data_IF_288379741978
#
_entry.id   IF_288379741978
#
_cell.length_a   1.000
_cell.length_b   1.000
_cell.length_c   1.000
_cell.angle_alpha   90.00
_cell.angle_beta   90.00
_cell.angle_gamma   90.00
#
_symmetry.space_group_name_H-M   'P 1'
#
loop_
_entity.id
_entity.type
_entity.pdbx_description
1 polymer ?
#
# COMPACT_ATOMS: atom_id res chain seq x y z
N UNK A 1 5.73 -29.92 -9.70
CA UNK A 1 7.11 -30.92 -9.54
C UNK A 1 6.37 -32.10 -9.21
N UNK A 2 6.62 -33.16 -9.91
CA UNK A 2 6.07 -34.70 -10.17
C UNK A 2 7.19 -35.32 -11.25
N UNK A 3 8.39 -35.53 -10.59
CA UNK A 3 9.32 -35.99 -11.44
C UNK A 3 10.03 -36.85 -11.02
N UNK A 4 9.80 -37.32 -9.24
CA UNK A 4 10.47 -37.66 -8.46
C UNK A 4 9.27 -39.31 -8.52
N UNK A 5 8.43 -39.47 -7.99
CA UNK A 5 7.68 -40.70 -8.23
C UNK A 5 7.24 -41.29 -9.02
N UNK A 6 7.38 -42.36 -9.79
CA UNK A 6 6.94 -42.95 -11.41
C UNK A 6 4.85 -42.97 -11.15
N UNK A 7 4.99 -43.13 -12.91
CA UNK A 7 3.39 -42.74 -13.50
C UNK A 7 3.15 -44.28 -13.13
N UNK A 8 1.80 -44.61 -12.55
CA UNK A 8 1.01 -45.74 -12.77
C UNK A 8 -0.20 -45.20 -13.14
N UNK A 9 -0.39 -46.52 -14.17
CA UNK A 9 -1.54 -46.53 -15.19
C UNK A 9 -2.53 -47.39 -14.40
N UNK A 10 -3.88 -47.38 -14.42
CA UNK A 10 -4.48 -48.06 -13.62
C UNK A 10 -5.86 -48.57 -14.81
N UNK A 11 -5.86 -49.39 -15.00
CA UNK A 11 -7.51 -49.74 -15.58
C UNK A 11 -8.93 -49.83 -14.57
N UNK A 12 -9.62 -48.90 -14.29
CA UNK A 12 -10.68 -49.43 -13.05
C UNK A 12 -11.89 -49.85 -14.27
N UNK A 13 -12.58 -50.44 -13.15
CA UNK A 13 -14.19 -50.44 -13.49
C UNK A 13 -14.85 -50.78 -12.39
N UNK A 14 -16.20 -50.10 -12.24
CA UNK A 14 -17.48 -50.31 -11.02
C UNK A 14 -18.13 -49.75 -11.39
N UNK A 15 -19.04 -49.65 -10.13
CA UNK A 15 -20.44 -49.58 -10.42
C UNK A 15 -21.13 -48.45 -9.89
N UNK A 16 -22.27 -47.62 -9.94
CA UNK A 16 -22.55 -46.59 -9.63
C UNK A 16 -24.15 -46.88 -9.18
N UNK A 17 -24.78 -46.73 -7.96
CA UNK A 17 -26.18 -47.07 -7.64
C UNK A 17 -27.13 -46.12 -7.48
N UNK A 18 -26.55 -44.77 -7.56
CA UNK A 18 -27.41 -43.57 -7.12
C UNK A 18 -26.75 -42.79 -6.23
N UNK A 19 -25.94 -43.57 -5.08
CA UNK A 19 -25.21 -42.60 -3.86
C UNK A 19 -23.97 -43.26 -3.63
N UNK A 20 -23.61 -44.31 -4.18
CA UNK A 20 -22.92 -45.23 -3.82
C UNK A 20 -21.58 -44.95 -5.40
N UNK A 21 -20.39 -45.10 -4.98
CA UNK A 21 -19.43 -45.95 -6.66
C UNK A 21 -18.44 -46.50 -6.02
N UNK A 22 -18.53 -47.35 -6.31
CA UNK A 22 -17.75 -48.62 -6.13
C UNK A 22 -16.75 -48.75 -7.32
N UNK A 23 -15.19 -48.81 -7.10
CA UNK A 23 -14.25 -49.07 -8.14
C UNK A 23 -13.42 -50.19 -7.89
N UNK A 24 -12.67 -50.89 -8.87
CA UNK A 24 -12.12 -52.16 -8.53
C UNK A 24 -11.16 -51.54 -9.53
N UNK A 25 -9.41 -51.68 -9.94
CA UNK A 25 -8.79 -51.71 -11.09
C UNK A 25 -7.49 -52.47 -10.85
N UNK A 26 -6.47 -52.64 -11.93
CA UNK A 26 -5.63 -53.21 -11.85
C UNK A 26 -4.47 -52.47 -12.63
N UNK A 27 -3.08 -52.62 -12.17
CA UNK A 27 -2.16 -51.48 -12.98
C UNK A 27 -1.75 -52.23 -13.99
N UNK A 28 -1.83 -51.20 -15.21
CA UNK A 28 -2.41 -51.41 -16.50
C UNK A 28 -0.66 -51.31 -17.01
N UNK A 29 -0.24 -50.07 -16.61
CA UNK A 29 1.56 -49.54 -16.71
C UNK A 29 1.73 -49.36 -15.64
N UNK A 30 3.46 -49.65 -15.07
CA UNK A 30 4.14 -49.15 -13.90
C UNK A 30 5.44 -49.11 -14.37
N UNK A 31 5.75 -47.70 -13.60
CA UNK A 31 7.81 -47.71 -14.10
C UNK A 31 8.69 -49.14 -14.12
N UNK A 32 10.03 -49.11 -14.39
CA UNK A 32 10.19 -50.48 -13.83
C UNK A 32 10.96 -50.21 -12.47
N UNK A 33 10.74 -51.09 -11.84
CA UNK A 33 11.41 -51.20 -10.31
C UNK A 33 9.93 -50.57 -9.07
N UNK A 34 8.68 -50.40 -9.44
CA UNK A 34 7.39 -50.31 -8.87
C UNK A 34 6.40 -51.30 -8.91
N UNK A 35 6.45 -51.79 -7.99
CA UNK A 35 5.34 -52.92 -7.57
C UNK A 35 4.23 -52.10 -7.20
N UNK A 36 3.20 -52.40 -7.99
CA UNK A 36 1.61 -52.04 -7.91
C UNK A 36 0.46 -52.89 -7.76
N UNK A 37 -0.14 -52.47 -6.71
CA UNK A 37 -1.28 -53.38 -5.80
C UNK A 37 -2.44 -52.66 -6.47
N UNK A 38 -3.06 -53.89 -6.57
CA UNK A 38 -4.93 -53.41 -7.35
C UNK A 38 -5.62 -52.79 -6.26
N UNK A 39 -6.36 -51.41 -6.82
CA UNK A 39 -6.70 -50.64 -6.48
C UNK A 39 -8.45 -51.35 -5.87
N UNK A 40 -8.68 -50.71 -4.38
CA UNK A 40 -10.19 -50.40 -4.17
C UNK A 40 -10.92 -49.06 -3.51
N UNK A 41 -11.53 -48.61 -4.51
CA UNK A 41 -12.26 -47.04 -4.25
C UNK A 41 -13.91 -46.95 -3.87
N UNK A 42 -13.80 -46.69 -2.83
CA UNK A 42 -15.59 -45.90 -2.38
C UNK A 42 -15.52 -44.76 -2.81
N UNK A 43 -16.64 -44.12 -2.97
CA UNK A 43 -17.21 -42.87 -2.82
C UNK A 43 -18.40 -42.87 -2.41
N UNK A 44 -18.93 -41.92 -2.05
CA UNK A 44 -20.79 -41.47 -1.26
C UNK A 44 -20.42 -40.06 -2.69
N UNK A 45 -22.28 -39.92 -3.24
CA UNK A 45 -22.97 -39.06 -3.43
C UNK A 45 -22.62 -37.96 -2.76
N UNK A 46 -22.34 -37.10 -2.69
CA UNK A 46 -21.98 -35.65 -1.66
C UNK A 46 -23.57 -34.96 -2.52
N UNK A 47 -24.43 -33.91 -1.19
CA UNK A 47 -25.40 -33.47 -1.82
C UNK A 47 -24.99 -32.32 -2.99
N UNK A 48 -23.69 -31.54 -3.10
CA UNK A 48 -22.96 -30.76 -3.79
C UNK A 48 -22.86 -31.55 -5.89
N UNK A 49 -23.36 -32.94 -5.47
CA UNK A 49 -23.45 -33.28 -6.86
C UNK A 49 -21.28 -34.15 -7.32
N UNK A 50 -20.34 -33.95 -6.57
CA UNK A 50 -19.47 -34.80 -6.27
C UNK A 50 -19.63 -36.00 -5.64
N UNK A 51 -18.64 -36.20 -6.18
CA UNK A 51 -18.19 -38.43 -5.20
C UNK A 51 -16.80 -37.77 -4.25
N UNK A 52 -17.24 -38.11 -2.77
CA UNK A 52 -15.99 -38.17 -2.17
C UNK A 52 -15.77 -39.28 -1.55
N UNK A 53 -14.62 -39.92 -1.79
CA UNK A 53 -14.27 -41.58 -0.90
C UNK A 53 -12.93 -41.61 -0.71
N UNK A 54 -12.80 -43.05 -0.53
CA UNK A 54 -11.08 -43.32 -0.07
C UNK A 54 -11.32 -44.91 -1.30
N UNK A 55 -9.96 -44.44 -1.39
CA UNK A 55 -9.16 -45.60 -1.75
C UNK A 55 -8.22 -46.73 -1.24
N UNK A 56 -8.06 -47.34 -1.23
CA UNK A 56 -6.98 -48.28 -0.97
C UNK A 56 -6.61 -49.65 -1.60
N UNK A 57 -4.79 -49.82 -1.56
CA UNK A 57 -4.48 -51.07 -2.89
C UNK A 57 -4.06 -52.17 -1.94
N UNK A 58 -3.77 -53.14 -2.40
CA UNK A 58 -3.50 -54.28 -1.71
C UNK A 58 -2.37 -54.59 -1.20
N UNK A 59 -1.34 -53.83 -1.24
CA UNK A 59 0.05 -53.08 -0.72
C UNK A 59 -0.03 -52.29 0.34
N UNK A 60 -1.10 -51.85 0.68
CA UNK A 60 -1.93 -51.13 1.89
C UNK A 60 -1.53 -49.66 1.86
N UNK A 61 -1.33 -49.24 0.75
CA UNK A 61 -1.16 -47.35 0.48
C UNK A 61 -2.77 -47.28 0.41
N UNK A 62 -3.08 -45.86 1.14
CA UNK A 62 -4.86 -45.51 0.70
C UNK A 62 -4.58 -44.21 0.87
N UNK A 63 -5.70 -43.56 0.36
CA UNK A 63 -5.93 -42.15 0.65
C UNK A 63 -7.59 -41.93 0.48
N UNK A 64 -7.67 -40.24 0.34
CA UNK A 64 -8.91 -39.86 -0.17
C UNK A 64 -8.73 -39.79 -1.38
N UNK A 65 -9.99 -39.28 -2.41
CA UNK A 65 -10.52 -39.09 -3.86
C UNK A 65 -11.78 -38.13 -3.71
N UNK A 66 -11.81 -37.24 -4.48
CA UNK A 66 -13.08 -36.45 -5.11
C UNK A 66 -13.38 -36.02 -6.32
N UNK A 67 -14.11 -36.79 -7.01
CA UNK A 67 -14.73 -36.63 -8.60
C UNK A 67 -15.84 -35.38 -8.70
N UNK A 68 -15.33 -34.57 -9.31
CA UNK A 68 -16.08 -33.59 -9.87
C UNK A 68 -16.82 -33.46 -11.30
N UNK A 69 -17.94 -33.17 -11.27
CA UNK A 69 -18.64 -33.77 -12.76
C UNK A 69 -18.23 -32.61 -13.54
N UNK A 70 -17.74 -33.20 -15.26
CA UNK A 70 -16.96 -31.97 -15.73
C UNK A 70 -17.70 -31.38 -17.12
N UNK A 71 -19.45 -31.09 -16.61
CA UNK A 71 -20.28 -30.50 -17.21
C UNK A 71 -21.07 -29.05 -16.88
N UNK A 72 -20.71 -29.40 -15.53
CA UNK A 72 -21.16 -28.31 -14.35
C UNK A 72 -20.02 -27.30 -14.67
N UNK A 73 -20.27 -26.09 -14.78
CA UNK A 73 -19.39 -24.93 -14.52
C UNK A 73 -19.53 -24.99 -12.49
N UNK A 74 -18.26 -25.39 -12.39
CA UNK A 74 -18.22 -24.83 -10.76
C UNK A 74 -18.66 -24.72 -10.27
N UNK A 75 -20.04 -25.25 -9.56
CA UNK A 75 -21.39 -24.25 -8.71
C UNK A 75 -20.56 -23.45 -8.00
N UNK A 76 -20.58 -22.05 -7.90
CA UNK A 76 -20.07 -21.08 -7.02
C UNK A 76 -19.40 -21.93 -5.62
N UNK A 77 -18.50 -22.21 -5.15
CA UNK A 77 -17.89 -22.23 -3.89
C UNK A 77 -18.35 -21.71 -2.83
N UNK A 78 -19.44 -20.89 -2.92
CA UNK A 78 -20.03 -19.83 -2.24
C UNK A 78 -21.31 -20.42 -1.32
N UNK A 79 -21.19 -21.67 -1.79
CA UNK A 79 -22.52 -22.03 -0.88
C UNK A 79 -21.90 -23.34 0.05
N UNK A 80 -20.85 -22.93 0.50
CA UNK A 80 -20.37 -24.27 1.70
C UNK A 80 -21.13 -23.81 2.74
N UNK A 81 -22.87 -24.57 3.31
CA UNK A 81 -23.09 -24.49 4.17
C UNK A 81 -22.43 -25.16 5.26
N UNK A 82 -21.97 -23.83 6.36
CA UNK A 82 -21.29 -24.40 7.23
C UNK A 82 -20.39 -23.60 7.94
N UNK A 83 -19.54 -22.54 6.93
CA UNK A 83 -18.22 -21.80 7.30
C UNK A 83 -19.11 -20.64 6.87
N UNK A 84 -19.19 -19.59 7.94
CA UNK A 84 -19.74 -18.01 7.63
C UNK A 84 -18.20 -17.77 6.45
N UNK A 85 -18.40 -17.16 5.36
CA UNK A 85 -17.80 -16.51 4.27
C UNK A 85 -17.88 -14.97 4.81
N UNK A 86 -16.70 -14.69 5.65
CA UNK A 86 -16.82 -13.50 5.76
C UNK A 86 -17.37 -12.21 5.02
N UNK A 87 -18.19 -12.03 4.82
CA UNK A 87 -19.36 -11.11 4.27
C UNK A 87 -18.63 -9.57 4.37
N UNK A 88 -17.70 -9.13 5.10
CA UNK A 88 -17.32 -7.97 5.24
C UNK A 88 -15.04 -7.83 5.17
N UNK A 89 -15.26 -6.87 4.66
CA UNK A 89 -13.75 -6.47 4.84
C UNK A 89 -13.44 -5.25 5.43
N UNK A 90 -12.33 -5.50 5.99
CA UNK A 90 -12.59 -4.33 7.32
C UNK A 90 -11.05 -3.67 6.58
N UNK A 91 -11.19 -2.46 6.52
CA UNK A 91 -10.27 -1.53 6.19
C UNK A 91 -9.53 -0.34 7.02
N UNK A 92 -8.50 -0.08 7.18
CA UNK A 92 -7.84 0.72 8.34
C UNK A 92 -6.96 1.61 6.94
N UNK A 93 -7.02 2.89 7.54
CA UNK A 93 -6.32 4.26 6.60
C UNK A 93 -5.30 4.77 8.00
N UNK A 94 -4.13 5.13 8.17
CA UNK A 94 -3.91 5.69 8.89
C UNK A 94 -2.68 6.33 8.08
N UNK A 95 -2.85 8.00 7.99
CA UNK A 95 -2.31 9.19 7.51
C UNK A 95 -1.03 9.15 8.48
N UNK A 96 0.12 9.37 7.71
CA UNK A 96 1.36 9.96 8.85
C UNK A 96 1.46 11.50 8.10
N UNK A 97 2.54 12.05 8.88
CA UNK A 97 2.96 13.74 8.06
C UNK A 97 3.83 13.46 7.65
N UNK A 98 5.42 14.66 7.53
CA UNK A 98 6.22 14.52 6.63
C UNK A 98 7.50 13.56 7.24
N UNK A 99 7.74 12.53 6.47
CA UNK A 99 8.75 11.41 6.73
C UNK A 99 9.67 11.62 6.18
N UNK A 100 11.02 11.69 6.81
CA UNK A 100 12.50 11.38 5.85
C UNK A 100 13.10 10.32 6.34
N UNK A 101 13.27 9.12 5.41
CA UNK A 101 13.42 8.21 5.36
C UNK A 101 14.74 7.72 4.78
N UNK A 102 15.41 6.51 5.57
CA UNK A 102 16.58 6.37 4.66
C UNK A 102 16.64 5.07 3.84
N UNK A 103 17.52 4.24 3.11
CA UNK A 103 17.25 2.80 2.66
C UNK A 103 17.30 1.94 3.63
N UNK A 104 18.00 2.03 4.69
CA UNK A 104 17.66 0.99 6.39
C UNK A 104 16.44 0.80 7.01
N UNK A 105 15.73 2.31 6.85
CA UNK A 105 14.75 2.21 7.43
C UNK A 105 13.41 2.09 6.30
N UNK A 106 13.65 1.73 5.36
CA UNK A 106 12.70 1.36 4.32
C UNK A 106 13.23 -0.20 4.28
N UNK A 107 14.25 -1.27 4.32
CA UNK A 107 14.40 -2.26 4.38
C UNK A 107 13.72 -2.71 6.14
N UNK A 108 13.76 -2.12 6.66
CA UNK A 108 13.05 -2.21 8.34
C UNK A 108 11.86 -2.17 8.06
N UNK A 109 11.39 -1.57 7.67
CA UNK A 109 9.98 -1.03 7.16
C UNK A 109 9.15 -2.43 5.92
N UNK A 110 10.20 -2.82 5.26
CA UNK A 110 9.55 -4.20 4.21
C UNK A 110 9.51 -5.45 5.41
N UNK A 111 10.81 -5.30 6.05
CA UNK A 111 11.13 -6.74 7.03
C UNK A 111 9.08 -7.03 7.84
N UNK A 112 8.69 -5.45 8.63
CA UNK A 112 7.90 -5.52 9.43
C UNK A 112 6.97 -5.77 8.96
N UNK A 113 6.54 -5.34 7.49
CA UNK A 113 5.24 -5.55 6.54
C UNK A 113 5.26 -7.02 6.05
N UNK A 114 6.37 -7.91 5.72
CA UNK A 114 6.51 -9.46 5.46
C UNK A 114 6.33 -10.16 6.52
N UNK A 115 7.13 -9.81 7.83
CA UNK A 115 6.48 -11.10 8.61
C UNK A 115 5.39 -11.55 9.01
N UNK A 116 3.56 -10.92 8.32
CA UNK A 116 2.65 -11.06 8.77
C UNK A 116 1.89 -11.93 7.12
N UNK A 117 3.16 -12.14 6.64
CA UNK A 117 2.76 -12.20 5.25
C UNK A 117 3.81 -13.88 4.62
N UNK A 118 3.25 -14.91 4.25
CA UNK A 118 3.82 -15.89 4.66
C UNK A 118 4.35 -16.29 3.02
N UNK A 119 3.64 -15.98 1.92
CA UNK A 119 3.96 -16.30 1.04
C UNK A 119 4.11 -15.72 -0.11
N UNK A 120 3.50 -14.12 -0.21
CA UNK A 120 3.50 -13.59 -1.18
C UNK A 120 5.23 -12.29 -1.02
N UNK A 121 5.23 -11.84 -2.07
CA UNK A 121 6.61 -11.27 -2.27
C UNK A 121 6.45 -9.99 -1.86
N UNK A 122 6.98 -8.90 -1.39
CA UNK A 122 6.27 -7.62 -0.69
C UNK A 122 7.10 -7.14 -2.60
N UNK A 123 6.70 -5.38 -3.05
CA UNK A 123 6.42 -5.30 -4.68
C UNK A 123 6.75 -3.45 -3.99
N UNK A 124 8.26 -2.98 -4.51
CA UNK A 124 7.81 -2.07 -4.23
C UNK A 124 7.98 -0.94 -5.67
N UNK A 125 7.05 0.37 -5.96
CA UNK A 125 6.97 1.13 -6.92
C UNK A 125 7.67 2.30 -6.27
N UNK A 126 8.50 3.04 -7.42
CA UNK A 126 9.34 4.02 -6.67
C UNK A 126 9.30 4.78 -8.06
N UNK A 127 9.30 5.91 -7.89
CA UNK A 127 9.33 7.07 -8.89
C UNK A 127 11.24 7.67 -9.15
N UNK A 128 12.37 7.06 -10.26
CA UNK A 128 13.34 7.84 -10.38
C UNK A 128 13.41 8.57 -11.76
N UNK A 129 14.03 9.68 -11.83
CA UNK A 129 14.20 10.67 -12.68
C UNK A 129 13.02 10.63 -13.63
N UNK A 130 11.78 10.76 -13.27
CA UNK A 130 10.56 10.67 -13.68
C UNK A 130 9.59 9.76 -13.98
N UNK A 131 10.17 8.31 -13.73
CA UNK A 131 9.72 7.31 -14.48
C UNK A 131 9.17 6.44 -13.12
N UNK A 132 8.26 6.11 -12.95
CA UNK A 132 7.39 4.87 -11.68
C UNK A 132 8.55 3.89 -12.64
N UNK A 133 9.26 3.11 -11.41
CA UNK A 133 9.13 2.01 -11.58
C UNK A 133 8.82 0.88 -10.68
N UNK A 134 8.61 -0.68 -10.68
CA UNK A 134 7.67 -1.22 -10.45
C UNK A 134 8.79 -2.72 -10.42
N UNK A 135 9.09 -3.13 -9.10
CA UNK A 135 9.65 -4.36 -9.32
C UNK A 135 9.39 -5.30 -7.66
N UNK A 136 9.97 -6.14 -7.37
CA UNK A 136 9.96 -6.93 -6.15
C UNK A 136 11.56 -6.04 -5.55
N UNK A 137 11.03 -5.82 -4.32
CA UNK A 137 11.78 -5.62 -3.17
C UNK A 137 13.35 -5.98 -2.90
N UNK A 138 13.46 -6.95 -3.28
CA UNK A 138 15.20 -7.62 -3.08
C UNK A 138 15.97 -7.48 -4.94
N UNK A 139 14.85 -7.14 -5.68
CA UNK A 139 15.82 -6.03 -6.85
C UNK A 139 16.14 -5.19 -6.74
N UNK A 140 14.84 -4.38 -5.65
CA UNK A 140 14.96 -2.55 -5.32
C UNK A 140 15.93 -2.66 -4.48
N UNK A 141 16.02 -3.39 -3.49
CA UNK A 141 17.29 -3.45 -2.42
C UNK A 141 19.13 -3.18 -3.43
N UNK A 142 19.00 -4.20 -4.43
CA UNK A 142 20.21 -4.06 -5.36
C UNK A 142 20.31 -2.50 -6.10
N UNK A 143 19.98 -2.42 -5.96
CA UNK A 143 19.63 -0.90 -6.87
C UNK A 143 19.47 0.62 -5.64
N UNK A 144 18.91 0.18 -4.34
CA UNK A 144 19.08 1.31 -3.63
C UNK A 144 19.75 2.26 -3.56
N UNK A 145 21.00 1.57 -3.45
CA UNK A 145 22.08 2.48 -3.06
C UNK A 145 22.28 3.22 -4.23
N UNK A 146 21.97 2.74 -5.32
CA UNK A 146 22.37 3.43 -6.27
C UNK A 146 21.55 4.88 -7.13
N UNK A 147 20.13 5.00 -6.28
CA UNK A 147 19.21 6.03 -6.71
C UNK A 147 19.64 7.12 -5.61
N UNK A 148 20.05 8.05 -5.66
CA UNK A 148 20.29 9.40 -4.98
C UNK A 148 19.29 9.69 -4.32
N UNK A 149 17.69 10.17 -4.72
CA UNK A 149 17.01 10.48 -3.90
C UNK A 149 15.32 9.88 -4.28
N UNK A 150 14.90 9.11 -3.58
CA UNK A 150 13.14 8.40 -4.26
C UNK A 150 12.16 9.49 -3.19
N UNK A 151 11.25 10.48 -4.25
CA UNK A 151 10.46 11.28 -3.89
C UNK A 151 8.84 10.50 -4.01
N UNK A 152 8.81 9.37 -4.29
CA UNK A 152 7.57 8.36 -4.38
C UNK A 152 8.16 7.07 -4.10
N UNK A 153 7.51 6.48 -3.55
CA UNK A 153 7.40 4.95 -2.50
C UNK A 153 6.23 4.35 -2.13
N UNK A 154 5.87 3.65 -2.99
CA UNK A 154 5.05 2.11 -2.71
C UNK A 154 5.37 0.84 -2.32
N UNK A 155 5.14 0.73 -1.36
CA UNK A 155 4.92 -0.54 -0.60
C UNK A 155 3.80 -1.40 -0.28
N UNK A 156 4.20 -2.67 -1.69
CA UNK A 156 2.84 -3.58 -1.58
C UNK A 156 3.11 -4.54 -1.41
N UNK A 157 2.15 -5.76 -0.64
CA UNK A 157 2.08 -6.97 -0.17
C UNK A 157 0.61 -7.40 0.28
N UNK A 158 0.00 -8.36 -1.00
CA UNK A 158 -0.89 -8.76 -0.63
C UNK A 158 -1.17 -10.72 -1.16
N UNK A 159 -1.78 -11.14 0.08
CA UNK A 159 -1.79 -12.70 -0.06
C UNK A 159 -3.37 -12.85 0.42
N UNK A 160 -3.47 -13.92 -0.48
CA UNK A 160 -5.14 -14.93 -0.20
C UNK A 160 -4.90 -15.08 1.41
N UNK A 161 -5.96 -14.70 2.09
CA UNK A 161 -6.41 -15.51 3.44
C UNK A 161 -7.50 -16.38 3.73
N UNK A 162 -8.31 -16.41 3.65
CA UNK A 162 -9.45 -17.36 3.26
C UNK A 162 -10.57 -17.08 2.25
N UNK A 163 -11.58 -18.01 2.21
CA UNK A 163 -12.38 -17.91 0.95
C UNK A 163 -12.57 -17.05 0.01
N UNK A 164 -11.13 -16.80 -0.69
CA UNK A 164 -10.48 -16.33 -1.91
C UNK A 164 -10.44 -14.96 -1.89
N UNK A 165 -10.87 -14.49 -0.71
CA UNK A 165 -10.55 -13.06 -0.21
C UNK A 165 -8.76 -12.71 0.07
N UNK A 166 -8.00 -11.93 -0.58
CA UNK A 166 -6.94 -11.45 -0.34
C UNK A 166 -6.84 -10.45 0.72
N UNK A 167 -5.87 -10.70 2.07
CA UNK A 167 -5.53 -9.61 2.54
C UNK A 167 -4.00 -9.17 2.11
N UNK A 168 -3.96 -6.93 1.77
CA UNK A 168 -3.19 -6.76 1.82
C UNK A 168 -2.87 -5.70 2.60
N UNK A 169 -1.23 -5.28 2.63
CA UNK A 169 -0.91 -3.89 3.19
C UNK A 169 -0.02 -2.90 1.98
N UNK A 170 -0.18 -1.76 1.94
CA UNK A 170 -0.02 -0.39 1.25
C UNK A 170 1.19 0.25 2.53
N UNK A 171 1.83 0.80 1.52
CA UNK A 171 2.65 1.69 2.37
C UNK A 171 2.73 2.91 1.13
N UNK A 172 2.14 4.00 1.12
CA UNK A 172 2.34 4.69 0.10
C UNK A 172 2.40 5.95 0.69
N UNK A 173 4.26 6.65 0.15
CA UNK A 173 4.94 8.08 0.42
C UNK A 173 4.98 8.76 -0.83
N UNK A 174 4.59 9.78 -0.50
CA UNK A 174 4.41 10.91 -1.48
C UNK A 174 4.78 12.05 -1.52
N UNK A 175 6.03 12.71 -2.14
CA UNK A 175 6.65 13.84 -1.65
C UNK A 175 5.56 15.13 -1.59
N UNK A 176 4.45 15.18 -2.87
CA UNK A 176 3.53 15.92 -3.06
C UNK A 176 2.46 15.92 -2.60
N UNK A 177 2.27 14.71 -2.68
CA UNK A 177 0.87 14.00 -2.05
C UNK A 177 0.53 14.01 -0.10
N UNK A 178 0.31 12.65 -0.08
CA UNK A 178 -0.17 12.27 1.67
C UNK A 178 0.65 11.36 1.60
N UNK A 179 1.21 10.58 2.71
CA UNK A 179 1.60 9.27 3.08
C UNK A 179 0.64 8.40 3.95
N UNK A 180 0.34 7.69 3.76
CA UNK A 180 -0.95 6.66 3.78
C UNK A 180 -0.85 5.24 4.10
N UNK A 181 -0.64 4.89 5.42
CA UNK A 181 -0.76 3.46 5.63
C UNK A 181 -2.05 3.02 5.34
N UNK A 182 -2.23 1.54 4.44
CA UNK A 182 -3.54 0.96 4.15
C UNK A 182 -3.75 -0.44 4.28
N UNK A 183 -4.02 -0.98 5.07
CA UNK A 183 -4.07 -2.25 5.61
C UNK A 183 -5.54 -2.96 5.24
N UNK A 184 -5.90 -4.17 4.60
CA UNK A 184 -7.24 -4.53 4.73
C UNK A 184 -7.17 -6.35 4.86
N UNK A 185 -7.89 -6.46 5.33
CA UNK A 185 -8.09 -8.22 5.89
C UNK A 185 -9.63 -8.86 6.13
N UNK A 186 -9.89 -9.94 6.83
CA UNK A 186 -11.38 -10.19 7.19
C UNK A 186 -11.17 -9.84 8.55
N UNK A 187 -10.19 -9.74 9.74
CA UNK A 187 -10.14 -9.94 11.05
C UNK A 187 -9.77 -8.31 11.14
N UNK A 188 -10.75 -7.60 11.38
CA UNK A 188 -10.82 -5.99 12.22
C UNK A 188 -9.50 -5.95 13.06
N UNK A 189 -9.37 -6.80 14.31
CA UNK A 189 -7.98 -6.92 15.06
C UNK A 189 -6.98 -6.64 14.42
N UNK A 190 -6.67 -7.45 13.74
CA UNK A 190 -5.36 -7.66 12.90
C UNK A 190 -5.52 -6.38 12.33
N UNK A 191 -6.30 -5.62 10.92
CA UNK A 191 -6.21 -4.66 10.33
C UNK A 191 -5.74 -3.42 11.17
N UNK A 192 -6.68 -3.22 12.10
CA UNK A 192 -6.11 -2.03 13.26
C UNK A 192 -4.83 -2.23 13.53
N UNK A 193 -4.66 -3.34 14.08
CA UNK A 193 -2.94 -3.55 15.20
C UNK A 193 -2.13 -3.27 14.15
N UNK A 194 -1.87 -4.23 12.57
CA UNK A 194 -0.79 -4.25 11.47
C UNK A 194 -0.45 -3.00 11.03
N UNK A 195 -2.04 -1.69 10.64
CA UNK A 195 -2.23 -0.30 10.14
C UNK A 195 -1.62 0.45 11.46
N UNK A 196 -1.67 0.76 12.23
CA UNK A 196 -1.40 1.59 13.90
C UNK A 196 -0.02 0.95 14.19
N UNK A 197 0.48 -0.28 14.04
CA UNK A 197 1.80 -0.56 14.03
C UNK A 197 2.91 -0.14 13.13
N UNK A 198 2.43 -0.39 11.53
CA UNK A 198 2.95 0.43 10.64
C UNK A 198 3.25 1.69 10.66
N UNK A 199 2.11 2.25 10.96
CA UNK A 199 1.86 3.97 10.70
C UNK A 199 2.76 4.84 12.07
N UNK A 200 2.76 4.02 13.19
CA UNK A 200 3.87 4.43 14.90
C UNK A 200 5.28 4.22 13.87
N UNK A 201 5.75 2.61 13.18
CA UNK A 201 6.92 3.19 12.72
C UNK A 201 7.51 4.32 11.83
N UNK A 202 6.37 4.45 10.95
CA UNK A 202 6.58 5.59 10.42
C UNK A 202 6.77 6.91 11.28
N UNK A 203 5.85 7.20 11.87
CA UNK A 203 5.84 8.59 12.96
C UNK A 203 7.01 8.84 13.58
N UNK A 204 8.16 8.02 13.49
CA UNK A 204 9.42 7.57 14.47
C UNK A 204 10.14 8.80 13.40
N UNK A 205 10.19 8.63 12.38
CA UNK A 205 10.83 9.40 11.07
C UNK A 205 10.02 10.60 10.54
N UNK A 206 8.95 11.07 11.24
CA UNK A 206 8.29 12.03 11.15
C UNK A 206 9.15 13.51 11.32
N UNK A 207 8.73 14.34 10.31
CA UNK A 207 9.59 15.58 10.48
C UNK A 207 8.39 16.39 11.31
N UNK A 208 8.35 16.71 12.60
CA UNK A 208 7.11 17.49 13.10
C UNK A 208 7.30 18.89 12.56
N UNK A 209 8.27 19.22 12.70
CA UNK A 209 8.24 20.33 11.87
C UNK A 209 7.44 21.14 10.48
N UNK A 210 8.24 20.32 9.65
CA UNK A 210 7.73 20.06 7.99
C UNK A 210 6.04 19.79 8.02
N UNK A 211 5.85 18.60 8.94
CA UNK A 211 4.17 18.42 9.25
C UNK A 211 3.63 19.86 9.54
N UNK A 212 3.73 20.56 10.75
CA UNK A 212 3.24 21.31 11.50
C UNK A 212 3.03 22.74 10.26
N UNK A 213 4.51 22.86 9.39
CA UNK A 213 4.21 23.87 8.62
C UNK A 213 3.16 23.78 7.53
N UNK A 214 3.06 22.16 7.16
CA UNK A 214 2.37 21.60 5.92
C UNK A 214 0.53 21.81 6.45
N UNK A 215 0.45 21.49 7.65
CA UNK A 215 -0.70 21.43 8.83
C UNK A 215 -1.20 23.01 8.59
N UNK A 216 -0.82 23.70 9.40
CA UNK A 216 -1.12 24.72 9.79
C UNK A 216 0.07 26.30 9.22
N UNK A 217 0.94 26.29 7.70
CA UNK A 217 1.56 27.03 7.15
C UNK A 217 0.02 28.20 6.25
N UNK A 218 -1.55 27.32 6.52
CA UNK A 218 -2.52 27.85 5.94
C UNK A 218 -3.00 29.00 6.54
N UNK A 219 -2.37 28.46 8.18
CA UNK A 219 -2.54 30.19 9.62
C UNK A 219 -2.15 31.19 8.91
N UNK A 220 -0.65 31.26 8.09
CA UNK A 220 0.08 32.43 8.12
C UNK A 220 -1.14 33.28 6.55
N UNK A 221 -1.39 32.50 5.69
CA UNK A 221 -2.04 32.97 4.42
C UNK A 221 -3.47 33.31 5.21
N UNK A 222 -3.88 33.24 6.30
CA UNK A 222 -5.18 33.24 6.82
C UNK A 222 -4.97 34.67 7.69
N UNK A 223 -3.60 35.24 8.30
CA UNK A 223 -3.37 36.10 8.99
C UNK A 223 -2.93 37.21 8.25
N UNK A 224 -2.31 36.63 6.74
CA UNK A 224 -1.94 37.78 5.86
C UNK A 224 -3.30 38.53 5.22
N UNK A 225 -4.36 37.83 4.91
CA UNK A 225 -5.56 37.81 4.68
C UNK A 225 -6.39 38.85 4.91
N UNK A 226 -6.09 38.36 6.58
CA UNK A 226 -7.03 39.08 7.77
C UNK A 226 -6.23 40.48 7.68
N UNK A 227 -5.07 40.53 7.36
CA UNK A 227 -4.12 41.86 8.12
C UNK A 227 -4.76 42.56 6.47
N UNK A 228 -4.73 42.15 5.11
CA UNK A 228 -5.28 42.48 4.23
C UNK A 228 -6.57 43.72 4.26
N UNK A 229 -7.60 42.84 5.14
CA UNK A 229 -9.37 42.93 5.37
C UNK A 229 -8.99 44.14 6.30
N UNK A 230 -8.21 44.32 7.34
CA UNK A 230 -8.14 45.18 7.76
C UNK A 230 -7.91 46.35 7.71
N UNK A 231 -6.53 46.57 6.52
CA UNK A 231 -6.17 47.32 6.21
C UNK A 231 -5.97 47.90 4.72
N UNK A 232 -7.41 47.04 3.95
CA UNK A 232 -8.38 47.61 3.19
C UNK A 232 -8.42 48.91 2.84
N UNK A 233 -9.28 49.64 4.03
CA UNK A 233 -10.28 50.66 3.79
C UNK A 233 -8.97 52.02 3.78
N UNK A 234 -8.19 51.68 4.29
CA UNK A 234 -6.54 52.60 4.35
C UNK A 234 -6.27 52.96 2.71
N UNK A 235 -6.29 52.43 2.02
CA UNK A 235 -5.87 52.29 0.80
C UNK A 235 -6.83 52.94 -0.27
N UNK A 236 -7.04 54.65 -0.29
CA UNK A 236 -7.48 55.26 -1.01
C UNK A 236 -6.89 55.63 -2.43
N UNK A 237 -7.47 56.07 -4.09
CA UNK A 237 -8.92 55.37 -4.01
C UNK A 237 -9.00 54.08 -4.72
N UNK A 238 -10.95 53.66 -4.80
CA UNK A 238 -10.80 52.18 -5.38
C UNK A 238 -9.70 51.77 -6.02
N UNK A 239 -9.24 52.27 -7.11
CA UNK A 239 -8.56 51.52 -8.18
C UNK A 239 -7.23 51.11 -7.43
N UNK A 240 -6.51 51.97 -6.71
CA UNK A 240 -5.52 51.53 -5.96
C UNK A 240 -5.66 50.12 -4.53
N UNK A 241 -7.15 50.16 -4.60
CA UNK A 241 -7.71 48.86 -3.60
C UNK A 241 -7.71 47.23 -4.59
N UNK A 242 -8.18 47.69 -5.67
CA UNK A 242 -7.99 46.86 -6.68
C UNK A 242 -6.43 45.96 -6.66
N UNK A 243 -5.39 46.97 -7.10
CA UNK A 243 -4.59 46.73 -7.26
C UNK A 243 -3.28 46.49 -6.32
N UNK A 244 -3.73 46.60 -4.86
CA UNK A 244 -3.50 45.80 -3.47
C UNK A 244 -4.23 44.62 -3.05
N UNK A 245 -4.95 44.12 -3.65
CA UNK A 245 -6.01 42.77 -3.47
C UNK A 245 -5.04 41.92 -4.52
N UNK A 246 -4.65 42.20 -5.56
CA UNK A 246 -4.44 41.60 -6.96
C UNK A 246 -2.77 40.85 -6.50
N UNK A 247 -1.95 42.23 -5.95
CA UNK A 247 -0.39 41.82 -5.59
C UNK A 247 -0.68 41.50 -4.38
N UNK A 248 -1.28 41.47 -3.12
CA UNK A 248 -1.31 40.16 -1.69
C UNK A 248 -2.32 38.86 -2.16
N UNK A 249 -2.68 38.60 -3.14
CA UNK A 249 -3.32 37.35 -3.54
C UNK A 249 -2.70 36.72 -4.27
N UNK A 250 -1.42 37.40 -5.47
CA UNK A 250 -0.41 37.21 -6.27
C UNK A 250 0.51 36.64 -5.21
N UNK A 251 0.96 37.24 -4.47
CA UNK A 251 1.88 37.15 -2.92
C UNK A 251 1.45 35.87 -2.58
N UNK A 252 0.07 35.93 -2.32
CA UNK A 252 -0.25 34.54 -1.47
C UNK A 252 -0.61 33.04 -2.24
N UNK A 253 -0.59 33.57 -3.67
CA UNK A 253 -0.49 31.94 -5.00
C UNK A 253 1.10 31.44 -4.84
N UNK A 254 2.28 32.77 -5.25
CA UNK A 254 3.60 32.41 -4.67
C UNK A 254 4.09 31.86 -3.83
N UNK A 255 3.38 32.32 -2.78
CA UNK A 255 3.70 31.55 -1.45
C UNK A 255 3.51 29.83 -1.12
N UNK A 256 2.12 30.01 -1.14
CA UNK A 256 1.68 28.75 -1.72
C UNK A 256 2.54 27.72 -2.67
N UNK A 257 2.59 28.31 -4.01
CA UNK A 257 3.65 27.61 -5.33
C UNK A 257 5.05 27.56 -4.37
N UNK A 258 5.84 28.20 -3.74
CA UNK A 258 6.84 27.58 -3.04
C UNK A 258 6.91 26.85 -2.14
N UNK A 259 5.75 26.65 -1.43
CA UNK A 259 5.90 26.05 -0.32
C UNK A 259 5.47 24.53 -0.61
N UNK A 260 4.57 23.96 -1.69
CA UNK A 260 4.56 23.12 -2.48
C UNK A 260 6.19 22.56 -3.38
N UNK A 261 6.74 23.62 -3.97
CA UNK A 261 7.74 23.12 -4.81
C UNK A 261 9.10 22.72 -3.79
N UNK A 262 9.25 23.56 -2.39
CA UNK A 262 10.67 23.16 -1.77
C UNK A 262 10.42 22.47 -0.26
N UNK A 263 8.88 22.32 -0.16
CA UNK A 263 8.87 21.44 1.19
C UNK A 263 7.88 20.31 0.62
N UNK A 264 8.92 19.05 0.02
CA UNK A 264 8.40 17.57 -0.08
C UNK A 264 7.94 17.05 1.22
N UNK A 265 7.04 16.73 1.29
CA UNK A 265 6.14 15.20 1.86
C UNK A 265 6.71 14.33 2.26
N UNK A 266 7.71 13.71 1.80
CA UNK A 266 8.72 12.99 1.71
C UNK A 266 10.49 13.01 1.13
N UNK A 267 11.40 12.74 1.77
CA UNK A 267 12.49 12.45 1.09
C UNK A 267 13.31 11.36 1.93
N UNK A 268 13.26 9.86 0.66
CA UNK A 268 14.12 8.97 1.02
C UNK A 268 15.34 8.71 0.30
N UNK A 269 16.07 8.93 1.29
CA UNK A 269 17.75 9.09 0.74
C UNK A 269 18.63 7.58 0.58
N UNK A 270 19.70 7.62 -0.12
CA UNK A 270 20.46 6.02 -0.31
C UNK A 270 21.84 5.58 0.36
N UNK A 271 21.75 7.40 1.15
CA UNK A 271 23.32 7.02 1.84
C UNK A 271 22.84 7.08 3.20
N UNK A 272 23.47 6.29 4.17
CA UNK A 272 23.36 6.05 5.77
C UNK A 272 23.75 7.54 6.19
N UNK A 273 24.35 9.09 5.82
CA UNK A 273 24.79 10.44 6.76
C UNK A 273 23.50 10.67 7.08
N UNK A 274 23.18 10.33 7.86
CA UNK A 274 22.01 11.10 9.06
C UNK A 274 22.48 12.46 8.79
N UNK A 275 21.68 13.25 7.85
CA UNK A 275 21.47 14.81 7.26
C UNK A 275 21.43 15.44 9.08
N UNK A 276 22.36 16.53 8.85
CA UNK A 276 22.88 16.56 10.21
C UNK A 276 21.61 17.72 10.53
N UNK A 277 21.75 18.41 11.86
CA UNK A 277 20.65 18.78 12.46
C UNK A 277 20.16 20.30 11.41
N UNK A 278 20.94 21.21 10.95
CA UNK A 278 20.58 21.92 10.20
C UNK A 278 20.15 21.47 8.98
N UNK A 279 20.63 20.43 8.15
CA UNK A 279 19.79 19.81 6.66
C UNK A 279 18.79 19.71 7.01
N UNK A 280 18.06 18.98 8.70
CA UNK A 280 16.89 18.64 8.68
C UNK A 280 15.85 19.91 8.83
N UNK A 281 16.36 21.39 9.41
CA UNK A 281 15.61 22.26 9.83
C UNK A 281 15.75 22.94 8.96
N UNK A 282 16.49 22.96 7.63
CA UNK A 282 16.70 23.94 6.73
C UNK A 282 15.17 24.14 5.52
N UNK A 283 14.65 23.17 5.58
CA UNK A 283 13.35 23.42 4.94
C UNK A 283 11.90 23.99 5.60
N UNK A 284 12.36 24.03 7.27
CA UNK A 284 11.61 25.10 8.04
C UNK A 284 12.16 26.60 7.99
N UNK A 285 13.75 26.76 8.21
CA UNK A 285 13.95 28.01 8.00
C UNK A 285 13.51 28.81 6.66
N UNK A 286 13.86 27.81 5.59
CA UNK A 286 13.05 28.13 4.16
C UNK A 286 12.13 29.07 4.17
N UNK A 287 11.07 27.64 4.88
CA UNK A 287 10.10 28.57 4.66
C UNK A 287 9.09 29.68 5.62
N UNK A 288 9.92 30.13 6.65
CA UNK A 288 9.78 30.99 7.53
C UNK A 288 10.19 32.60 6.56
N UNK A 289 11.56 32.17 6.22
CA UNK A 289 12.02 32.99 5.25
C UNK A 289 11.03 33.71 3.90
N UNK A 290 10.85 32.35 3.20
CA UNK A 290 9.90 32.82 2.44
C UNK A 290 8.22 33.58 3.04
N UNK A 291 7.84 33.11 4.20
CA UNK A 291 6.86 33.92 4.29
C UNK A 291 7.12 35.13 5.38
N UNK A 292 8.27 35.57 5.91
CA UNK A 292 8.91 36.84 6.20
C UNK A 292 8.82 37.71 5.13
N UNK A 293 9.77 37.35 3.67
CA UNK A 293 9.72 38.26 2.92
C UNK A 293 8.34 38.70 1.76
N UNK A 294 7.41 37.92 1.82
CA UNK A 294 6.32 37.67 1.59
C UNK A 294 5.43 38.91 2.34
N UNK A 295 5.70 38.74 3.53
CA UNK A 295 5.11 39.84 4.58
C UNK A 295 5.16 41.50 4.49
N UNK A 296 7.17 41.28 4.60
CA UNK A 296 7.71 42.42 3.78
C UNK A 296 7.23 42.83 2.55
N UNK A 297 6.95 42.37 1.53
CA UNK A 297 6.76 42.64 0.45
C UNK A 297 4.99 43.44 0.12
N UNK A 298 4.36 42.74 1.00
CA UNK A 298 2.64 43.27 1.38
C UNK A 298 2.96 44.78 1.90
N UNK A 299 3.75 44.68 3.33
CA UNK A 299 3.96 45.73 4.05
C UNK A 299 4.43 47.00 3.16
N UNK A 300 5.41 46.64 1.59
CA UNK A 300 6.19 47.62 0.93
C UNK A 300 4.91 48.20 0.22
N UNK A 301 4.09 47.33 -0.30
CA UNK A 301 3.10 47.71 -1.42
C UNK A 301 1.82 48.65 -0.83
N UNK A 302 1.12 47.96 0.35
CA UNK A 302 0.91 48.86 1.32
C UNK A 302 1.09 50.31 1.56
N UNK A 303 2.71 50.59 1.95
CA UNK A 303 3.17 51.82 2.20
C UNK A 303 3.19 52.75 0.72
N UNK A 304 3.87 51.55 -0.17
CA UNK A 304 3.79 52.72 -1.35
C UNK A 304 2.78 53.13 -1.88
N UNK A 305 1.31 52.19 -1.61
CA UNK A 305 0.07 52.79 -2.37
C UNK A 305 -0.96 53.95 -1.51
N UNK A 306 -0.05 54.22 -0.11
CA UNK A 306 -0.64 54.93 0.90
C UNK A 306 0.19 55.98 0.82
N UNK A 307 1.46 56.21 0.40
CA UNK A 307 2.03 57.53 0.59
C UNK A 307 2.28 58.04 -0.83
N UNK A 308 1.39 57.96 -1.91
CA UNK A 308 1.29 58.50 -3.03
C UNK A 308 -0.14 59.11 -3.06
N UNK A 309 -0.66 59.56 -1.96
CA UNK A 309 -1.41 60.63 -1.65
C UNK A 309 -1.26 61.63 -1.05
N UNK A 310 -0.56 62.64 -1.63
CA UNK A 310 -0.82 64.15 -2.12
C UNK A 310 -2.63 64.18 -2.23
N UNK A 311 -3.34 65.35 -1.47
CA UNK A 311 -4.51 65.96 -1.80
C UNK A 311 -4.67 66.33 -3.47
#
# INVERSE_FOLDING_TARGET
>A
MDTVFGLVIYEIKGTFDGGTLELEGDAKQAARDIESGRITAKAILTPQGNLRGQWQSSLGTAGTFELFPHDLPLADQGNQVGVPIPEQLHTARQSVGAVQLYTEDVRELAQMIRKDFAVSRLVVTYKSAGIENTRYFEDFEREANSIDEIQYLKLSIQEPEAHGINKFAVIELNSEGRNDVIVQGIYESWVIGKAETLARQLRRHEQTLVTNIKKYGLGLNQFIFIAMLVLFPEVEPLWRRGVFAVIVVGLLLALVWAHWRFLPTVVIYSSPRKAGAFARAWPGILSWLIAATASLAAALAFYLLTQRSPF
#
